data_IF_066755392796
#
_entry.id   IF_066755392796
#
_cell.length_a   1.000
_cell.length_b   1.000
_cell.length_c   1.000
_cell.angle_alpha   90.00
_cell.angle_beta   90.00
_cell.angle_gamma   90.00
#
_symmetry.space_group_name_H-M   'P 1'
#
loop_
_entity.id
_entity.type
_entity.pdbx_description
1 polymer ?
#
# COMPACT_ATOMS: atom_id res chain seq x y z
N UNK A 1 -20.89 82.05 1.17
CA UNK A 1 -21.94 81.78 2.11
C UNK A 1 -22.56 80.26 2.03
N UNK A 2 -22.94 79.29 2.88
CA UNK A 2 -23.14 77.65 2.65
C UNK A 2 -22.54 76.91 1.73
N UNK A 3 -21.47 76.15 2.13
CA UNK A 3 -22.15 74.78 2.97
C UNK A 3 -22.73 73.61 1.86
N UNK A 4 -22.27 72.58 2.17
CA UNK A 4 -22.46 70.98 1.83
C UNK A 4 -23.05 70.78 0.38
N UNK A 5 -23.03 69.41 -0.20
CA UNK A 5 -22.86 68.19 0.07
C UNK A 5 -21.96 67.41 -0.68
N UNK A 6 -20.85 66.92 0.00
CA UNK A 6 -20.02 65.59 -0.27
C UNK A 6 -21.22 64.63 -0.37
N UNK A 7 -20.91 63.40 -1.00
CA UNK A 7 -21.89 61.97 -0.43
C UNK A 7 -23.10 62.41 -1.59
N UNK A 8 -23.27 61.42 -2.93
CA UNK A 8 -24.46 60.38 -2.97
C UNK A 8 -23.47 59.88 -4.33
N UNK A 9 -22.18 59.53 -4.38
CA UNK A 9 -22.32 57.80 -5.78
C UNK A 9 -21.77 56.99 -4.41
N UNK A 10 -21.76 56.78 -3.22
CA UNK A 10 -20.99 55.47 -2.58
C UNK A 10 -22.22 55.07 -1.70
N UNK A 11 -23.43 54.23 -2.33
CA UNK A 11 -24.60 53.78 -1.91
C UNK A 11 -24.60 52.66 -2.35
N UNK A 12 -24.41 51.07 -1.93
CA UNK A 12 -24.61 49.78 -2.38
C UNK A 12 -23.35 49.25 -3.11
N UNK A 13 -22.08 49.50 -2.29
CA UNK A 13 -20.94 48.32 -2.47
C UNK A 13 -21.11 48.07 -1.22
N UNK A 14 -21.63 47.00 -0.35
CA UNK A 14 -21.15 45.97 0.14
C UNK A 14 -21.94 44.58 -0.14
N UNK A 15 -21.04 44.60 -1.25
CA UNK A 15 -20.43 43.19 -1.41
C UNK A 15 -19.71 42.77 -0.63
N UNK A 16 -19.49 42.49 0.63
CA UNK A 16 -19.16 42.04 1.51
C UNK A 16 -19.89 40.50 0.77
N UNK A 17 -18.84 39.59 0.32
CA UNK A 17 -18.62 37.93 0.52
C UNK A 17 -19.25 37.30 1.09
N UNK A 18 -20.92 36.89 0.64
CA UNK A 18 -21.48 36.26 0.80
C UNK A 18 -20.91 35.04 0.39
N UNK A 19 -20.07 34.66 1.13
CA UNK A 19 -18.97 33.27 1.42
C UNK A 19 -20.60 32.28 1.19
N UNK A 20 -21.00 32.16 0.32
CA UNK A 20 -21.57 31.15 0.22
C UNK A 20 -21.46 29.56 1.39
N UNK A 21 -22.13 29.44 2.30
CA UNK A 21 -21.97 27.93 3.42
C UNK A 21 -22.11 27.14 2.75
N UNK A 22 -22.61 27.11 1.39
CA UNK A 22 -22.53 25.67 0.21
C UNK A 22 -21.48 25.82 -0.66
N UNK A 23 -20.06 26.88 -0.52
CA UNK A 23 -19.35 27.04 -1.15
C UNK A 23 -17.86 26.34 -0.12
N UNK A 24 -18.12 26.57 0.96
CA UNK A 24 -17.06 26.32 1.97
C UNK A 24 -17.30 24.81 2.20
N UNK A 25 -18.52 24.90 2.76
CA UNK A 25 -18.79 23.41 2.87
C UNK A 25 -18.85 21.83 1.53
N UNK A 26 -18.87 22.66 0.42
CA UNK A 26 -18.07 21.57 -0.83
C UNK A 26 -16.63 22.19 -0.87
N UNK A 27 -16.07 23.15 -0.56
CA UNK A 27 -14.10 22.78 -0.67
C UNK A 27 -14.14 22.15 0.82
N UNK A 28 -14.85 22.11 2.03
CA UNK A 28 -14.08 21.46 3.23
C UNK A 28 -14.66 20.04 2.41
N UNK A 29 -15.81 19.54 1.68
CA UNK A 29 -16.37 18.23 1.07
C UNK A 29 -15.21 17.65 0.13
N UNK A 30 -14.60 18.41 -0.63
CA UNK A 30 -14.00 18.03 -2.03
C UNK A 30 -12.20 17.76 -0.93
N UNK A 31 -11.93 18.66 -0.18
CA UNK A 31 -10.62 18.55 1.22
C UNK A 31 -11.16 16.75 1.85
N UNK A 32 -11.88 16.85 2.09
CA UNK A 32 -12.59 15.75 3.31
C UNK A 32 -12.20 14.34 2.15
N UNK A 33 -13.04 14.76 1.16
CA UNK A 33 -12.52 13.50 -0.28
C UNK A 33 -11.23 12.97 -0.41
N UNK A 34 -10.49 14.17 -0.63
CA UNK A 34 -9.27 14.10 -1.21
C UNK A 34 -8.27 13.52 -0.25
N UNK A 35 -8.48 13.47 1.03
CA UNK A 35 -7.50 13.24 2.25
C UNK A 35 -7.88 11.68 1.98
N UNK A 36 -9.22 11.40 2.14
CA UNK A 36 -9.75 9.70 2.53
C UNK A 36 -9.35 8.99 0.66
N UNK A 37 -9.16 9.91 -0.08
CA UNK A 37 -8.56 9.18 -1.14
C UNK A 37 -6.83 8.84 -0.89
N UNK A 38 -6.49 10.05 -0.89
CA UNK A 38 -4.69 9.89 -0.31
C UNK A 38 -4.61 8.83 0.57
N UNK A 39 -5.49 8.57 1.82
CA UNK A 39 -5.12 7.25 2.68
C UNK A 39 -5.55 6.20 2.57
N UNK A 40 -6.25 6.24 1.23
CA UNK A 40 -6.55 4.78 0.69
C UNK A 40 -5.17 4.20 0.21
N UNK A 41 -5.26 5.37 -0.75
CA UNK A 41 -3.73 4.75 -1.82
C UNK A 41 -2.51 4.77 -0.84
N UNK A 42 -2.41 5.28 -0.07
CA UNK A 42 -0.86 5.02 1.28
C UNK A 42 -0.81 3.78 1.71
N UNK A 43 -2.24 3.28 2.50
CA UNK A 43 -2.60 1.80 2.83
C UNK A 43 -2.27 0.97 1.41
N UNK A 44 -2.71 0.69 0.47
CA UNK A 44 -2.42 0.17 -0.72
C UNK A 44 -1.03 -0.11 -1.15
N UNK A 45 -0.71 1.11 -1.17
CA UNK A 45 0.97 0.95 -1.42
C UNK A 45 1.89 0.14 -0.37
N UNK A 46 1.15 0.54 1.06
CA UNK A 46 1.88 -0.14 2.36
C UNK A 46 1.49 -1.59 2.26
N UNK A 47 0.31 -2.26 1.70
CA UNK A 47 0.20 -3.63 1.53
C UNK A 47 1.07 -4.26 0.51
N UNK A 48 1.03 -3.82 -0.88
CA UNK A 48 1.96 -3.72 -1.81
C UNK A 48 3.68 -4.43 -1.53
N UNK A 49 3.98 -3.32 -0.69
CA UNK A 49 4.74 -3.32 -0.05
C UNK A 49 5.27 -4.53 0.55
N UNK A 50 4.90 -4.95 1.43
CA UNK A 50 4.66 -6.08 1.98
C UNK A 50 4.19 -7.35 1.82
N UNK A 51 3.83 -7.41 0.64
CA UNK A 51 4.08 -8.08 -0.46
C UNK A 51 5.09 -8.63 -0.86
N UNK A 52 5.53 -7.79 -1.46
CA UNK A 52 6.70 -7.56 -2.49
C UNK A 52 8.01 -7.67 -1.28
N UNK A 53 8.17 -7.69 -0.24
CA UNK A 53 8.90 -8.28 0.37
C UNK A 53 8.82 -9.78 0.70
N UNK A 54 7.61 -10.36 0.93
CA UNK A 54 7.68 -11.65 1.64
C UNK A 54 7.69 -12.80 0.68
N UNK A 55 7.54 -12.01 -1.14
CA UNK A 55 7.96 -12.37 -2.13
C UNK A 55 9.99 -12.73 -2.41
N UNK A 56 10.06 -11.44 -2.31
CA UNK A 56 11.67 -11.50 -1.89
C UNK A 56 11.94 -12.71 -1.30
N UNK A 57 11.42 -12.60 0.04
CA UNK A 57 11.85 -13.78 1.04
C UNK A 57 11.61 -14.76 0.03
N UNK A 58 10.62 -15.23 -0.24
CA UNK A 58 10.30 -16.38 -0.88
C UNK A 58 11.32 -17.25 -2.23
N UNK A 59 11.47 -16.21 -3.00
CA UNK A 59 12.27 -16.16 -3.80
C UNK A 59 13.83 -16.21 -3.53
N UNK A 60 14.29 -15.91 -2.44
CA UNK A 60 15.86 -15.98 -1.62
C UNK A 60 15.66 -17.66 -0.79
N UNK A 61 14.55 -18.37 -0.55
CA UNK A 61 14.28 -19.56 -0.05
C UNK A 61 14.04 -20.58 -1.02
N UNK A 62 13.71 -20.33 -2.26
CA UNK A 62 13.62 -20.97 -3.52
C UNK A 62 15.40 -20.92 -4.26
N UNK A 63 15.86 -19.92 -4.28
CA UNK A 63 17.49 -19.64 -4.53
C UNK A 63 17.98 -20.81 -3.52
N UNK A 64 17.98 -20.57 -2.32
CA UNK A 64 18.71 -21.40 -1.57
C UNK A 64 18.68 -23.07 -1.75
N UNK A 65 17.43 -23.19 -2.29
CA UNK A 65 17.25 -24.70 -1.98
C UNK A 65 17.56 -25.14 -3.09
N UNK A 66 17.75 -24.43 -4.34
CA UNK A 66 18.44 -24.81 -5.81
C UNK A 66 19.50 -24.87 -5.06
N UNK A 67 20.32 -23.89 -4.63
CA UNK A 67 22.04 -24.07 -4.64
C UNK A 67 22.23 -25.19 -3.64
N UNK A 68 21.33 -25.54 -2.83
CA UNK A 68 22.06 -26.84 -1.59
C UNK A 68 21.69 -28.17 -2.78
N UNK A 69 20.36 -28.04 -3.58
CA UNK A 69 20.29 -29.33 -4.27
C UNK A 69 21.13 -29.46 -5.46
N UNK A 70 21.92 -28.32 -6.09
CA UNK A 70 22.97 -28.37 -6.89
C UNK A 70 24.51 -29.10 -6.54
N UNK A 71 24.56 -28.23 -4.90
CA UNK A 71 25.95 -28.41 -4.03
C UNK A 71 26.95 -28.07 -5.57
N UNK A 72 28.12 -28.69 -5.74
CA UNK A 72 29.15 -28.42 -6.19
C UNK A 72 29.08 -29.50 -7.64
N UNK A 73 27.97 -30.03 -7.77
CA UNK A 73 27.92 -30.84 -9.44
C UNK A 73 27.64 -29.74 -10.50
N UNK A 74 28.81 -29.49 -10.95
CA UNK A 74 28.22 -28.52 -12.79
C UNK A 74 27.26 -29.56 -13.50
N UNK A 75 26.95 -30.63 -13.41
CA UNK A 75 26.02 -31.50 -14.50
C UNK A 75 24.20 -31.22 -13.71
N UNK A 76 24.13 -30.90 -12.92
CA UNK A 76 23.18 -30.20 -12.32
C UNK A 76 22.49 -29.19 -12.59
N UNK A 77 20.78 -28.67 -13.18
CA UNK A 77 20.77 -27.64 -13.42
C UNK A 77 19.37 -27.21 -12.82
N UNK A 78 19.14 -26.22 -12.55
CA UNK A 78 17.88 -25.50 -12.13
C UNK A 78 16.81 -25.68 -13.21
N UNK A 79 17.20 -25.63 -14.18
CA UNK A 79 16.35 -25.65 -15.35
C UNK A 79 15.88 -26.93 -16.26
N UNK A 80 16.30 -28.29 -15.06
CA UNK A 80 16.20 -29.71 -15.35
C UNK A 80 15.79 -30.42 -14.07
N UNK A 81 14.88 -29.75 -13.38
CA UNK A 81 14.44 -30.46 -11.72
C UNK A 81 14.26 -32.04 -12.29
N UNK A 82 13.83 -32.22 -13.38
CA UNK A 82 13.47 -33.35 -13.99
C UNK A 82 14.49 -34.59 -13.80
N UNK A 83 15.97 -33.84 -14.40
CA UNK A 83 16.87 -35.24 -14.04
C UNK A 83 17.67 -35.06 -12.79
N UNK A 84 17.32 -34.26 -11.83
CA UNK A 84 17.85 -34.75 -10.40
C UNK A 84 17.74 -35.98 -9.68
N UNK A 85 18.79 -36.60 -9.09
CA UNK A 85 18.66 -37.69 -8.55
C UNK A 85 17.81 -37.60 -6.42
N UNK A 86 17.66 -38.48 -6.45
CA UNK A 86 17.32 -39.00 -5.40
C UNK A 86 18.22 -38.03 -3.86
N UNK A 87 19.65 -37.81 -4.40
CA UNK A 87 20.05 -37.22 -3.02
C UNK A 87 20.25 -35.54 -3.49
N UNK A 88 19.79 -34.66 -4.64
CA UNK A 88 19.57 -33.77 -4.92
C UNK A 88 18.39 -32.90 -4.24
N UNK A 89 17.08 -33.84 -4.59
CA UNK A 89 16.31 -33.80 -3.96
C UNK A 89 16.22 -34.00 -2.09
N UNK A 90 16.61 -34.54 -1.82
CA UNK A 90 17.32 -34.71 0.05
C UNK A 90 17.72 -33.26 0.26
N UNK A 91 18.81 -32.83 -0.77
CA UNK A 91 19.16 -31.43 0.26
C UNK A 91 18.11 -30.55 -0.16
N UNK A 92 17.35 -30.44 -1.29
CA UNK A 92 16.84 -29.35 -1.79
C UNK A 92 15.46 -29.19 -0.50
N UNK A 93 14.96 -30.79 -0.12
CA UNK A 93 14.41 -30.70 1.11
C UNK A 93 14.44 -30.44 2.21
N UNK A 94 15.86 -30.83 2.79
CA UNK A 94 16.52 -30.06 4.02
C UNK A 94 16.92 -28.98 4.06
N UNK A 95 17.08 -28.23 2.99
CA UNK A 95 17.44 -26.77 2.91
C UNK A 95 15.64 -26.32 3.16
N UNK A 96 14.67 -26.20 2.18
CA UNK A 96 12.96 -26.35 2.57
C UNK A 96 12.70 -26.21 3.83
N UNK A 97 13.20 -27.15 4.76
CA UNK A 97 12.45 -27.07 6.01
C UNK A 97 13.71 -26.32 6.73
N UNK A 98 14.66 -25.76 6.35
CA UNK A 98 15.36 -25.61 6.97
C UNK A 98 15.01 -23.55 7.16
N UNK A 99 14.86 -22.84 5.92
CA UNK A 99 14.31 -21.83 5.69
C UNK A 99 12.74 -21.62 5.80
N UNK A 100 11.77 -22.93 6.33
CA UNK A 100 10.88 -22.30 6.61
C UNK A 100 10.63 -22.21 7.60
N UNK A 101 11.46 -22.62 8.81
CA UNK A 101 11.79 -22.73 10.11
C UNK A 101 12.56 -21.55 10.13
N UNK A 102 13.27 -21.09 8.97
CA UNK A 102 13.77 -19.51 9.66
C UNK A 102 12.87 -18.87 9.28
N UNK A 103 11.97 -18.29 8.41
CA UNK A 103 11.36 -17.45 8.23
C UNK A 103 9.57 -17.47 8.27
N UNK A 104 9.01 -18.62 8.59
CA UNK A 104 8.06 -18.32 8.96
C UNK A 104 6.87 -17.82 9.58
N UNK A 105 7.92 -16.78 10.91
CA UNK A 105 7.16 -16.06 11.69
C UNK A 105 7.47 -14.36 11.06
N UNK A 106 8.28 -14.20 9.73
CA UNK A 106 8.44 -13.02 9.01
C UNK A 106 7.37 -12.85 8.12
N UNK A 107 7.26 -14.33 7.31
CA UNK A 107 6.55 -14.51 6.11
C UNK A 107 5.17 -14.05 6.48
N UNK A 108 4.81 -14.98 7.61
CA UNK A 108 3.31 -14.86 8.02
C UNK A 108 2.92 -13.64 8.50
N UNK A 109 3.85 -12.84 9.15
CA UNK A 109 4.02 -11.45 9.72
C UNK A 109 3.79 -10.35 8.83
N UNK A 110 4.75 -10.12 7.81
CA UNK A 110 3.91 -9.67 6.53
C UNK A 110 2.92 -10.07 5.94
N UNK A 111 2.40 -10.92 5.52
CA UNK A 111 0.95 -11.16 5.04
C UNK A 111 0.31 -10.89 5.87
N UNK A 112 -0.20 -11.18 7.12
CA UNK A 112 -1.01 -10.75 8.30
C UNK A 112 -1.34 -9.23 8.16
N UNK A 113 0.21 -8.27 7.98
CA UNK A 113 0.17 -6.75 8.13
C UNK A 113 -0.27 -6.74 6.56
N UNK A 114 0.10 -7.45 5.23
CA UNK A 114 -0.48 -6.76 4.02
C UNK A 114 -2.09 -7.09 4.41
N UNK A 115 -2.63 -8.07 4.94
CA UNK A 115 -3.96 -8.31 4.79
C UNK A 115 -5.01 -7.20 5.85
N UNK A 116 -4.09 -7.04 7.04
CA UNK A 116 -4.65 -5.69 7.63
C UNK A 116 -4.59 -4.43 6.91
N UNK A 117 -3.44 -4.00 6.40
CA UNK A 117 -3.78 -2.87 5.28
C UNK A 117 -4.48 -2.93 4.42
N UNK A 118 -5.08 -3.77 3.68
CA UNK A 118 -6.35 -3.82 2.60
C UNK A 118 -7.68 -3.52 3.48
N UNK A 119 -7.81 -4.36 4.54
CA UNK A 119 -8.84 -4.33 5.27
C UNK A 119 -9.53 -3.20 5.82
N UNK A 120 -7.88 -2.30 6.19
CA UNK A 120 -8.15 -0.72 6.80
C UNK A 120 -8.66 0.27 5.03
N UNK A 121 -8.09 -0.08 4.13
CA UNK A 121 -8.09 0.49 2.93
C UNK A 121 -9.23 0.04 2.51
N UNK A 122 -10.29 -1.12 3.08
CA UNK A 122 -11.97 -0.78 2.26
C UNK A 122 -12.50 -0.18 3.02
N UNK A 123 -12.35 -0.11 4.73
CA UNK A 123 -13.06 0.07 5.54
C UNK A 123 -13.47 1.65 5.51
N UNK A 124 -12.09 2.35 4.92
CA UNK A 124 -11.69 3.90 4.97
C UNK A 124 -12.67 4.46 3.56
N UNK A 125 -12.71 3.33 3.02
CA UNK A 125 -13.29 3.61 1.63
C UNK A 125 -15.23 3.29 1.56
N UNK A 126 -15.69 2.75 2.53
CA UNK A 126 -17.31 2.96 2.83
C UNK A 126 -17.88 3.49 4.06
N UNK A 127 -17.07 4.12 4.94
CA UNK A 127 -17.55 5.06 5.76
C UNK A 127 -17.91 6.82 6.12
N UNK A 128 -18.09 7.01 4.26
CA UNK A 128 -18.41 8.09 4.18
C UNK A 128 -19.39 8.04 3.17
N UNK A 129 -20.49 7.19 2.55
CA UNK A 129 -21.73 7.14 1.27
C UNK A 129 -22.93 6.94 2.29
N UNK A 130 -22.73 7.03 3.95
CA UNK A 130 -24.11 6.65 4.80
C UNK A 130 -24.27 8.28 5.23
N UNK A 131 -24.38 9.32 5.02
CA UNK A 131 -25.01 10.27 5.99
C UNK A 131 -26.46 11.03 5.04
#
# INVERSE_FOLDING_TARGET
>A
MRRTVFIDLIKDIPEMIAMSPAQDLNASRHGSRYHARLEREALAYGAATRRARARAIEDDIDHACEIAALGGHRRLSVLNRAAWDKRAWARYLAEAVRQAHAHCTELDGLRQEAAQLERLARINGTTRETD
#
